data_IF_592460916425
#
_entry.id   IF_592460916425
#
_cell.length_a   1.000
_cell.length_b   1.000
_cell.length_c   1.000
_cell.angle_alpha   90.00
_cell.angle_beta   90.00
_cell.angle_gamma   90.00
#
_symmetry.space_group_name_H-M   'P 1'
#
loop_
_entity.id
_entity.type
_entity.pdbx_description
1 polymer ?
#
# COMPACT_ATOMS: atom_id res chain seq x y z
N UNK A 1 32.51 65.74 10.83
CA UNK A 1 30.81 65.98 11.34
C UNK A 1 28.86 66.18 10.52
N UNK A 2 29.14 64.73 10.95
CA UNK A 2 27.72 64.25 10.29
C UNK A 2 27.16 64.18 9.37
N UNK A 3 27.21 63.44 8.09
CA UNK A 3 25.90 62.71 7.55
C UNK A 3 26.47 61.57 6.94
N UNK A 4 25.49 60.94 6.39
CA UNK A 4 25.54 59.15 5.73
C UNK A 4 25.32 58.36 6.88
N UNK A 5 24.65 57.92 7.76
CA UNK A 5 24.41 56.62 8.28
C UNK A 5 22.50 56.63 8.87
N UNK A 6 21.93 57.53 7.99
CA UNK A 6 20.25 56.92 7.74
C UNK A 6 19.59 56.45 7.05
N UNK A 7 20.42 55.94 5.48
CA UNK A 7 19.76 55.82 4.46
C UNK A 7 19.26 53.78 4.66
N UNK A 8 20.22 53.03 5.50
CA UNK A 8 20.14 51.83 5.38
C UNK A 8 19.06 51.30 6.09
N UNK A 9 18.97 52.19 7.02
CA UNK A 9 18.03 51.96 8.47
C UNK A 9 16.49 52.17 8.03
N UNK A 10 16.04 52.91 7.55
CA UNK A 10 15.01 52.88 6.52
C UNK A 10 14.55 52.31 5.74
N UNK A 11 15.48 51.96 4.75
CA UNK A 11 14.96 50.67 3.68
C UNK A 11 14.88 49.31 4.64
N UNK A 12 15.70 48.99 5.81
CA UNK A 12 15.47 48.33 6.17
C UNK A 12 13.98 47.92 7.30
N UNK A 13 13.87 49.33 7.79
CA UNK A 13 12.43 49.47 8.33
C UNK A 13 10.94 49.11 7.64
N UNK A 14 11.22 49.72 6.00
CA UNK A 14 10.63 49.41 5.49
C UNK A 14 10.27 47.79 4.89
N UNK A 15 11.20 47.60 4.73
CA UNK A 15 11.60 45.64 4.39
C UNK A 15 10.56 44.71 5.14
N UNK A 16 11.15 45.31 6.91
CA UNK A 16 10.25 44.82 7.75
C UNK A 16 8.95 45.48 8.01
N UNK A 17 8.45 46.17 7.48
CA UNK A 17 7.24 46.66 7.25
C UNK A 17 6.05 46.04 6.55
N UNK A 18 6.96 45.52 4.55
CA UNK A 18 6.42 44.87 4.28
C UNK A 18 6.39 43.77 4.16
N UNK A 19 7.57 43.05 4.58
CA UNK A 19 7.20 41.72 5.34
C UNK A 19 6.12 41.46 6.56
N UNK A 20 6.37 42.30 7.65
CA UNK A 20 5.33 42.20 8.20
C UNK A 20 4.27 42.81 8.00
N UNK A 21 3.89 43.41 7.22
CA UNK A 21 2.48 43.39 6.45
C UNK A 21 2.04 42.59 5.34
N UNK A 22 3.06 41.35 4.74
CA UNK A 22 2.69 40.42 4.10
C UNK A 22 2.64 39.05 5.53
N UNK A 23 2.96 38.68 6.56
CA UNK A 23 3.11 37.61 7.04
C UNK A 23 1.72 38.29 7.77
N UNK A 24 1.55 39.41 8.32
CA UNK A 24 -0.13 39.91 8.97
C UNK A 24 -1.16 39.39 8.04
N UNK A 25 -1.03 39.50 6.27
CA UNK A 25 -1.93 39.15 5.49
C UNK A 25 -1.91 38.31 5.65
N UNK A 26 -0.88 36.84 5.23
CA UNK A 26 -0.58 35.84 5.63
C UNK A 26 -1.86 34.77 6.93
N UNK A 27 -1.75 35.29 8.24
CA UNK A 27 -2.77 34.83 8.92
C UNK A 27 -3.83 35.64 9.05
N UNK A 28 -4.32 36.42 8.47
CA UNK A 28 -6.09 36.84 7.50
C UNK A 28 -6.50 36.03 6.53
N UNK A 29 -5.51 35.54 6.08
CA UNK A 29 -6.58 33.92 5.26
C UNK A 29 -6.27 32.95 6.09
N UNK A 30 -7.66 32.48 6.60
CA UNK A 30 -7.69 32.15 7.29
C UNK A 30 -7.76 30.15 7.35
N UNK A 31 -6.53 29.81 7.04
CA UNK A 31 -5.91 28.15 6.57
C UNK A 31 -5.86 27.04 7.76
N UNK A 32 -6.07 27.69 9.06
CA UNK A 32 -6.25 26.92 10.08
C UNK A 32 -6.88 26.94 11.11
N UNK A 33 -8.54 27.00 10.72
CA UNK A 33 -9.35 26.83 11.48
C UNK A 33 -10.69 25.88 10.39
N UNK A 34 -10.01 25.01 9.51
CA UNK A 34 -10.70 24.16 8.94
C UNK A 34 -9.84 22.94 8.27
N UNK A 35 -9.06 22.83 9.02
CA UNK A 35 -7.95 20.96 8.80
C UNK A 35 -9.45 20.05 8.62
N UNK A 36 -10.02 19.89 7.30
CA UNK A 36 -11.15 19.05 7.27
C UNK A 36 -10.49 17.55 7.07
N UNK A 37 -9.04 17.52 6.52
CA UNK A 37 -8.64 15.73 7.10
C UNK A 37 -8.19 15.51 7.90
N UNK A 38 -8.53 14.90 8.80
CA UNK A 38 -8.74 13.99 10.03
C UNK A 38 -6.96 13.97 10.07
N UNK A 39 -6.29 14.01 11.61
CA UNK A 39 -5.21 13.01 11.91
C UNK A 39 -5.18 11.81 11.60
N UNK A 40 -6.03 11.10 12.20
CA UNK A 40 -6.59 9.56 11.74
C UNK A 40 -5.44 9.06 10.44
N UNK A 41 -6.04 10.09 9.71
CA UNK A 41 -5.75 9.97 7.89
C UNK A 41 -4.05 9.36 8.00
N UNK A 42 -3.66 10.53 8.53
CA UNK A 42 -2.04 10.30 8.28
C UNK A 42 -1.24 9.75 9.24
N UNK A 43 -1.93 9.22 10.65
CA UNK A 43 -1.58 8.43 11.67
C UNK A 43 -1.44 7.29 10.98
N UNK A 44 -2.44 6.49 10.24
CA UNK A 44 -2.61 5.78 9.40
C UNK A 44 -1.72 4.79 8.13
N UNK A 45 -1.68 6.24 7.45
CA UNK A 45 -0.30 6.35 6.33
C UNK A 45 1.27 5.98 7.06
N UNK A 46 1.28 6.66 8.73
CA UNK A 46 3.04 6.84 8.56
C UNK A 46 2.70 5.28 9.41
N UNK A 47 1.71 4.44 10.00
CA UNK A 47 1.84 3.27 10.92
C UNK A 47 2.00 2.49 9.63
N UNK A 48 1.76 2.61 8.17
CA UNK A 48 1.39 1.06 7.32
C UNK A 48 2.70 1.42 6.81
N UNK A 49 3.51 2.13 6.40
CA UNK A 49 4.66 2.63 6.10
C UNK A 49 5.98 2.29 6.96
N UNK A 50 5.50 2.72 8.11
CA UNK A 50 6.88 1.92 9.17
C UNK A 50 6.65 0.48 8.85
N UNK A 51 5.69 -0.19 9.28
CA UNK A 51 5.20 -2.00 8.89
C UNK A 51 5.64 -2.16 7.55
N UNK A 52 5.41 -1.75 6.89
CA UNK A 52 5.87 -1.59 5.43
C UNK A 52 7.29 -2.07 4.31
N UNK A 53 8.14 -0.60 5.60
CA UNK A 53 9.62 -0.78 5.89
C UNK A 53 10.25 -1.85 6.82
N UNK A 54 9.61 -1.77 7.69
CA UNK A 54 10.05 -3.18 8.91
C UNK A 54 10.18 -4.04 8.21
N UNK A 55 8.85 -4.74 7.22
CA UNK A 55 9.00 -6.10 6.49
C UNK A 55 9.48 -5.97 5.30
N UNK A 56 9.88 -4.98 4.58
CA UNK A 56 11.07 -4.98 3.53
C UNK A 56 12.21 -5.55 4.13
N UNK A 57 12.24 -4.83 5.04
CA UNK A 57 13.97 -4.56 5.75
C UNK A 57 14.02 -6.34 6.50
N UNK A 58 13.49 -6.74 6.73
CA UNK A 58 13.51 -8.33 7.06
C UNK A 58 13.32 -9.25 6.04
N UNK A 59 12.63 -9.01 5.09
CA UNK A 59 13.25 -9.81 3.77
C UNK A 59 14.36 -9.56 3.66
N UNK A 60 14.76 -8.43 3.38
CA UNK A 60 16.16 -7.84 2.75
C UNK A 60 17.52 -8.82 3.81
N UNK A 61 16.72 -8.52 4.65
CA UNK A 61 18.08 -9.31 5.75
C UNK A 61 18.30 -11.07 5.69
N UNK A 62 17.14 -11.17 5.41
CA UNK A 62 17.63 -12.88 5.01
C UNK A 62 17.88 -13.25 3.56
N UNK A 63 17.79 -12.19 2.57
CA UNK A 63 19.06 -12.53 1.80
C UNK A 63 20.35 -12.53 1.69
N UNK A 64 20.40 -11.37 2.41
CA UNK A 64 22.08 -11.20 3.41
C UNK A 64 22.43 -12.43 3.71
N UNK A 65 21.78 -12.85 5.11
CA UNK A 65 21.92 -13.89 5.90
C UNK A 65 21.64 -15.21 5.21
N UNK A 66 21.29 -15.65 4.55
CA UNK A 66 20.99 -16.70 3.66
C UNK A 66 22.61 -16.85 3.05
N UNK A 67 23.13 -15.96 2.76
CA UNK A 67 24.62 -16.54 1.67
C UNK A 67 25.47 -16.19 2.76
N UNK A 68 25.17 -15.49 3.91
CA UNK A 68 26.43 -15.34 4.96
C UNK A 68 26.19 -16.04 6.30
N UNK A 69 25.76 -17.27 6.50
CA UNK A 69 25.18 -17.69 7.97
C UNK A 69 25.03 -19.35 7.52
N UNK A 70 24.19 -19.92 6.49
CA UNK A 70 24.53 -20.89 6.15
C UNK A 70 25.49 -21.14 4.78
N UNK A 71 26.34 -20.84 4.48
CA UNK A 71 27.37 -21.06 3.54
C UNK A 71 28.44 -22.20 4.30
N UNK A 72 28.63 -23.30 4.29
CA UNK A 72 29.13 -24.14 4.87
C UNK A 72 30.55 -24.41 4.38
N UNK A 73 31.37 -23.45 3.71
CA UNK A 73 32.53 -23.29 3.09
C UNK A 73 33.48 -22.76 3.86
N UNK A 74 33.12 -21.81 5.41
CA UNK A 74 33.97 -20.72 5.82
C UNK A 74 34.08 -21.89 6.92
N UNK A 75 32.98 -22.51 7.22
CA UNK A 75 32.84 -23.84 8.30
C UNK A 75 33.50 -24.87 8.48
N UNK A 76 34.07 -25.38 7.11
CA UNK A 76 34.81 -26.13 6.50
C UNK A 76 36.34 -26.50 7.00
N UNK A 77 36.67 -25.10 7.14
CA UNK A 77 37.90 -24.77 7.41
C UNK A 77 38.51 -24.35 8.30
N UNK A 78 37.48 -24.02 9.61
CA UNK A 78 38.13 -23.66 11.01
C UNK A 78 37.57 -24.60 11.98
N UNK A 79 37.02 -25.82 11.60
CA UNK A 79 36.45 -26.97 12.69
C UNK A 79 37.48 -27.79 13.00
N UNK A 80 39.30 -27.39 13.56
CA UNK A 80 39.96 -28.51 14.01
C UNK A 80 39.82 -27.94 15.57
N UNK A 81 39.60 -27.41 16.51
CA UNK A 81 39.74 -27.20 17.50
C UNK A 81 38.28 -26.77 18.25
N UNK A 82 36.92 -26.82 18.08
CA UNK A 82 35.81 -26.96 18.91
C UNK A 82 35.47 -28.13 19.12
N UNK A 83 34.88 -28.15 20.75
CA UNK A 83 34.45 -29.52 21.09
C UNK A 83 32.84 -29.60 20.41
N UNK A 84 32.87 -31.02 19.81
CA UNK A 84 32.22 -31.16 18.82
C UNK A 84 30.69 -31.05 19.43
N UNK A 85 30.14 -30.94 20.86
CA UNK A 85 28.44 -30.96 21.17
C UNK A 85 28.28 -29.76 21.29
N UNK A 86 29.70 -28.49 21.20
CA UNK A 86 28.92 -26.55 21.35
C UNK A 86 28.63 -26.39 20.10
N UNK A 87 29.29 -27.34 18.85
CA UNK A 87 29.45 -27.66 17.18
C UNK A 87 28.06 -27.70 16.94
N UNK A 88 27.55 -29.04 16.94
CA UNK A 88 25.99 -29.54 16.35
C UNK A 88 24.97 -28.72 17.91
N UNK A 89 25.07 -27.97 18.98
CA UNK A 89 24.20 -27.61 19.60
C UNK A 89 23.88 -25.89 19.02
N UNK A 90 25.09 -25.19 18.27
CA UNK A 90 24.86 -24.28 17.50
C UNK A 90 23.90 -24.76 16.18
N UNK A 91 24.32 -25.59 15.52
CA UNK A 91 23.33 -26.04 14.37
C UNK A 91 22.14 -26.45 14.56
N UNK A 92 21.77 -27.03 15.43
CA UNK A 92 20.59 -27.14 15.99
C UNK A 92 19.69 -25.45 16.30
N UNK A 93 20.84 -24.58 17.04
CA UNK A 93 19.96 -23.62 16.73
C UNK A 93 19.64 -23.18 15.58
N UNK A 94 20.58 -23.14 14.34
CA UNK A 94 20.49 -22.56 13.39
C UNK A 94 19.24 -23.42 12.38
N UNK A 95 18.65 -24.20 12.96
CA UNK A 95 18.08 -25.07 12.20
C UNK A 95 16.49 -24.33 12.76
N UNK A 96 16.51 -24.43 14.00
CA UNK A 96 14.99 -23.58 14.67
C UNK A 96 15.14 -22.30 14.18
N UNK A 97 16.26 -21.60 13.98
CA UNK A 97 16.02 -19.97 13.67
C UNK A 97 15.35 -19.97 11.69
N UNK A 98 15.55 -20.78 11.49
CA UNK A 98 15.11 -20.86 9.81
C UNK A 98 13.94 -20.69 10.10
N UNK A 99 13.05 -21.63 10.82
CA UNK A 99 11.64 -22.07 10.76
C UNK A 99 11.10 -21.18 11.64
N UNK A 100 11.84 -20.06 12.63
CA UNK A 100 11.36 -19.44 13.59
C UNK A 100 11.27 -18.01 12.52
N UNK A 101 12.40 -17.53 11.51
CA UNK A 101 12.11 -16.84 10.83
C UNK A 101 10.83 -16.83 10.07
N UNK A 102 10.48 -17.93 8.87
CA UNK A 102 9.73 -17.63 8.16
C UNK A 102 8.28 -17.85 8.94
N UNK A 103 8.07 -18.31 10.30
CA UNK A 103 7.06 -18.19 11.04
C UNK A 103 7.22 -16.77 11.08
N UNK A 104 7.85 -16.17 11.40
CA UNK A 104 7.83 -14.64 12.17
C UNK A 104 7.43 -13.90 10.67
N UNK A 105 8.22 -14.02 9.99
CA UNK A 105 7.88 -13.31 8.83
C UNK A 105 6.27 -13.52 8.29
N UNK A 106 5.96 -14.40 8.53
CA UNK A 106 4.11 -14.66 7.91
C UNK A 106 3.47 -13.65 8.96
N UNK A 107 3.71 -13.68 10.16
CA UNK A 107 3.33 -12.43 11.14
C UNK A 107 3.05 -11.56 11.04
N UNK A 108 4.43 -10.97 10.62
CA UNK A 108 4.74 -9.49 9.23
C UNK A 108 4.31 -9.27 8.37
N UNK A 109 3.76 -9.98 7.62
CA UNK A 109 2.78 -10.14 6.46
C UNK A 109 1.53 -10.02 6.49
N UNK A 110 1.07 -10.65 7.81
CA UNK A 110 -0.26 -10.78 7.97
C UNK A 110 -0.71 -9.48 8.84
N UNK A 111 0.27 -9.00 9.69
CA UNK A 111 0.40 -7.37 10.37
C UNK A 111 -0.12 -6.18 8.94
N UNK A 112 1.09 -5.84 8.03
CA UNK A 112 1.08 -5.60 6.84
C UNK A 112 0.28 -5.33 6.23
N UNK A 113 -0.60 -6.76 5.62
CA UNK A 113 -2.34 -6.51 5.10
C UNK A 113 -3.38 -5.81 6.01
N UNK A 114 -3.26 -6.14 7.27
CA UNK A 114 -4.05 -5.72 8.18
C UNK A 114 -3.93 -4.14 8.34
N UNK A 115 -3.11 -3.57 8.47
CA UNK A 115 -2.60 -2.13 8.41
C UNK A 115 -3.13 -1.65 7.24
N UNK A 116 -2.56 -2.03 5.92
CA UNK A 116 -2.91 -1.66 4.47
C UNK A 116 -4.50 -1.45 4.36
N UNK A 117 -5.49 -2.85 4.72
CA UNK A 117 -6.53 -2.56 4.43
C UNK A 117 -7.04 -1.55 5.20
N UNK A 118 -7.14 -1.19 6.93
CA UNK A 118 -7.21 -0.17 8.08
C UNK A 118 -7.08 0.89 6.81
N UNK A 119 -5.88 1.42 6.45
CA UNK A 119 -5.50 2.70 5.70
C UNK A 119 -5.78 3.00 4.90
N UNK A 120 -6.62 1.98 3.59
CA UNK A 120 -7.12 2.84 2.47
C UNK A 120 -8.58 2.36 3.02
N UNK A 121 -9.41 1.70 3.86
CA UNK A 121 -10.65 2.06 4.41
C UNK A 121 -10.69 3.30 5.14
N UNK A 122 -9.60 4.04 5.96
CA UNK A 122 -9.42 5.02 6.72
C UNK A 122 -9.83 5.92 5.45
N UNK A 123 -9.07 6.07 4.71
CA UNK A 123 -8.63 6.84 3.22
C UNK A 123 -10.27 7.02 2.87
N UNK A 124 -10.81 5.84 2.11
CA UNK A 124 -12.30 6.19 1.94
C UNK A 124 -13.15 6.95 2.56
N UNK A 125 -13.29 6.66 3.85
CA UNK A 125 -14.28 7.18 4.59
C UNK A 125 -13.81 8.69 5.11
N UNK A 126 -12.89 8.90 5.03
CA UNK A 126 -12.29 10.61 4.88
C UNK A 126 -12.76 11.43 3.58
N UNK A 127 -12.58 10.15 2.88
CA UNK A 127 -12.47 10.79 1.72
C UNK A 127 -14.29 11.11 1.46
N UNK A 128 -15.01 9.76 1.83
CA UNK A 128 -16.62 10.25 2.35
C UNK A 128 -17.05 11.71 3.41
N UNK A 129 -16.29 11.51 4.56
CA UNK A 129 -16.71 12.95 5.43
C UNK A 129 -16.24 13.88 4.49
N UNK A 130 -15.68 14.29 3.54
CA UNK A 130 -15.91 15.22 2.51
C UNK A 130 -17.09 15.97 1.67
N UNK A 131 -17.96 14.40 1.69
CA UNK A 131 -19.37 14.72 0.68
C UNK A 131 -20.25 14.83 2.09
N UNK A 132 -19.95 14.18 2.80
CA UNK A 132 -21.48 14.55 4.15
C UNK A 132 -20.91 15.97 4.66
N UNK A 133 -19.82 16.44 4.50
CA UNK A 133 -19.29 18.19 5.14
C UNK A 133 -20.04 18.62 4.07
N UNK A 134 -20.13 18.62 3.19
CA UNK A 134 -20.57 19.16 1.90
C UNK A 134 -22.01 19.44 1.75
N UNK A 135 -22.51 18.33 2.30
CA UNK A 135 -24.17 18.01 2.63
C UNK A 135 -24.84 19.13 3.85
N UNK A 136 -23.92 18.83 5.23
CA UNK A 136 -24.00 20.55 6.00
C UNK A 136 -23.72 21.48 5.44
N UNK A 137 -22.53 22.08 4.90
CA UNK A 137 -22.61 23.44 4.22
C UNK A 137 -23.74 23.99 3.28
N UNK A 138 -24.76 22.74 2.51
CA UNK A 138 -25.38 23.17 2.02
C UNK A 138 -26.96 23.22 2.53
N UNK A 139 -26.94 22.34 3.63
CA UNK A 139 -28.40 22.49 4.62
C UNK A 139 -28.12 23.77 5.36
N UNK A 140 -27.26 24.19 6.12
CA UNK A 140 -26.69 25.77 7.34
C UNK A 140 -27.09 26.83 6.59
N UNK A 141 -26.84 27.00 5.15
CA UNK A 141 -26.86 28.23 4.36
C UNK A 141 -28.66 28.40 3.82
N UNK A 142 -29.43 26.91 3.96
CA UNK A 142 -30.68 27.56 3.34
C UNK A 142 -31.53 28.27 4.42
N UNK A 143 -32.08 29.44 4.00
CA UNK A 143 -32.36 30.33 3.04
C UNK A 143 -31.46 31.26 2.57
N UNK A 144 -30.27 31.16 3.26
CA UNK A 144 -29.56 32.51 2.46
C UNK A 144 -28.89 32.80 0.90
N UNK A 145 -29.13 31.55 0.68
CA UNK A 145 -28.40 31.31 -0.73
C UNK A 145 -29.73 31.42 -2.05
N UNK A 146 -29.21 32.07 -3.52
CA UNK A 146 -30.64 32.22 -3.92
C UNK A 146 -30.79 30.80 -5.02
N UNK A 147 -31.99 30.97 -5.68
CA UNK A 147 -32.06 29.74 -6.18
C UNK A 147 -31.12 29.05 -7.28
N UNK A 148 -30.55 29.97 -8.18
CA UNK A 148 -29.33 30.19 -9.31
C UNK A 148 -28.19 29.41 -8.68
N UNK A 149 -27.85 30.10 -7.50
CA UNK A 149 -26.60 29.76 -6.66
C UNK A 149 -26.49 27.91 -6.05
N UNK A 150 -28.09 27.57 -5.35
CA UNK A 150 -28.26 26.44 -5.10
C UNK A 150 -28.47 25.73 -6.38
N UNK A 151 -28.53 25.41 -7.36
CA UNK A 151 -28.56 24.85 -8.69
C UNK A 151 -26.84 24.16 -9.18
N UNK A 152 -25.91 25.57 -9.22
CA UNK A 152 -24.62 25.25 -9.40
C UNK A 152 -24.10 24.33 -8.26
N UNK A 153 -24.20 24.60 -6.48
CA UNK A 153 -23.96 24.12 -5.54
C UNK A 153 -24.72 22.46 -5.53
N UNK A 154 -25.53 22.01 -6.64
CA UNK A 154 -25.93 21.05 -6.17
C UNK A 154 -25.41 20.21 -7.54
N UNK A 155 -25.34 20.81 -8.45
CA UNK A 155 -23.96 20.40 -9.91
C UNK A 155 -22.45 20.06 -9.56
N UNK A 156 -22.24 20.56 -9.00
CA UNK A 156 -20.81 20.75 -8.03
C UNK A 156 -20.51 19.23 -7.09
N UNK A 157 -21.74 19.04 -6.10
CA UNK A 157 -21.83 17.99 -5.63
C UNK A 157 -22.19 16.64 -6.04
N UNK A 158 -22.81 16.84 -7.10
CA UNK A 158 -23.16 15.57 -8.49
C UNK A 158 -21.53 15.03 -8.80
N UNK A 159 -20.81 16.16 -9.47
CA UNK A 159 -19.53 15.98 -9.99
C UNK A 159 -18.46 15.16 -8.79
N UNK A 160 -18.76 16.01 -7.59
CA UNK A 160 -18.08 15.65 -6.48
C UNK A 160 -18.09 13.92 -6.33
N UNK A 161 -19.78 13.81 -6.09
CA UNK A 161 -20.21 12.37 -5.30
C UNK A 161 -19.16 11.20 -6.75
N UNK A 162 -19.92 11.55 -8.06
CA UNK A 162 -19.33 10.96 -9.49
C UNK A 162 -17.25 10.45 -8.94
N UNK A 163 -16.69 11.73 -8.28
CA UNK A 163 -15.54 11.55 -8.11
C UNK A 163 -15.07 10.40 -7.08
N UNK A 164 -15.70 10.56 -6.19
CA UNK A 164 -15.59 9.87 -4.75
C UNK A 164 -15.99 8.37 -4.89
N UNK A 165 -17.08 8.13 -5.60
CA UNK A 165 -17.16 6.72 -5.77
C UNK A 165 -15.76 6.12 -6.62
N UNK A 166 -15.79 6.89 -7.93
CA UNK A 166 -14.43 6.57 -8.62
C UNK A 166 -13.55 5.85 -8.02
N UNK A 167 -13.07 7.14 -6.87
CA UNK A 167 -12.01 7.05 -6.00
C UNK A 167 -11.84 6.16 -5.14
N UNK A 168 -13.46 5.66 -4.44
CA UNK A 168 -13.12 4.28 -4.21
C UNK A 168 -13.36 3.40 -4.59
N UNK A 169 -13.74 3.01 -5.84
CA UNK A 169 -13.65 1.86 -6.36
C UNK A 169 -12.32 1.32 -7.02
N UNK A 170 -11.51 1.94 -7.29
CA UNK A 170 -10.21 2.16 -7.54
C UNK A 170 -9.21 1.55 -6.09
N UNK A 171 -9.61 2.31 -4.92
CA UNK A 171 -9.39 1.73 -3.88
C UNK A 171 -9.30 0.40 -3.46
N UNK A 172 -10.64 0.27 -3.83
CA UNK A 172 -10.96 -1.64 -3.16
C UNK A 172 -10.39 -2.30 -4.37
N UNK A 173 -10.39 -2.23 -5.27
CA UNK A 173 -9.00 -3.11 -6.18
C UNK A 173 -7.99 -2.78 -6.05
N UNK A 174 -7.16 -2.43 -5.94
CA UNK A 174 -5.92 -2.14 -5.38
C UNK A 174 -5.72 -2.96 -4.15
N UNK A 175 -6.44 -2.39 -2.78
CA UNK A 175 -6.47 -2.71 -1.77
C UNK A 175 -6.25 -4.44 -1.53
N UNK A 176 -7.50 -4.95 -2.51
CA UNK A 176 -7.70 -6.28 -2.90
C UNK A 176 -6.51 -7.48 -3.15
N UNK A 177 -6.00 -6.35 -4.35
CA UNK A 177 -4.60 -7.41 -4.84
C UNK A 177 -3.25 -6.88 -4.08
N UNK A 178 -3.23 -6.10 -3.44
CA UNK A 178 -2.33 -6.01 -2.44
C UNK A 178 -2.23 -7.22 -1.10
N UNK A 179 -3.36 -7.12 -0.80
CA UNK A 179 -3.51 -8.12 0.51
C UNK A 179 -3.76 -9.53 0.10
N UNK A 180 -4.00 -9.60 -1.21
CA UNK A 180 -4.13 -10.78 -1.80
C UNK A 180 -2.60 -11.10 -1.98
N UNK A 181 -1.96 -10.75 -2.59
CA UNK A 181 -0.26 -10.58 -3.04
C UNK A 181 0.45 -11.04 -1.48
N UNK A 182 0.42 -10.29 -0.58
CA UNK A 182 0.66 -10.20 0.78
C UNK A 182 0.20 -11.69 1.55
N UNK A 183 -1.23 -11.49 1.80
CA UNK A 183 -1.78 -13.19 1.64
C UNK A 183 -0.60 -14.42 1.50
N UNK A 184 -0.82 -14.63 0.32
CA UNK A 184 -0.18 -15.72 -0.62
C UNK A 184 1.42 -16.15 -0.07
N UNK A 185 2.26 -14.88 0.22
CA UNK A 185 3.24 -14.70 1.10
C UNK A 185 3.51 -15.37 2.42
N UNK A 186 2.17 -14.95 3.13
CA UNK A 186 2.21 -15.23 4.67
C UNK A 186 1.85 -16.59 4.57
N UNK A 187 1.01 -17.48 4.03
CA UNK A 187 0.32 -18.65 3.38
C UNK A 187 1.58 -19.42 3.05
N UNK A 188 2.19 -19.25 2.31
CA UNK A 188 3.59 -20.17 1.71
C UNK A 188 4.91 -20.17 2.75
N UNK A 189 4.97 -18.66 3.35
CA UNK A 189 5.69 -18.68 4.47
C UNK A 189 5.19 -19.24 5.83
N UNK A 190 3.97 -19.94 5.99
CA UNK A 190 3.37 -20.52 7.19
C UNK A 190 3.34 -22.35 6.79
N UNK A 191 3.78 -22.52 5.81
CA UNK A 191 3.03 -23.71 5.02
C UNK A 191 4.81 -24.47 5.03
N UNK A 192 5.65 -23.82 4.61
CA UNK A 192 7.19 -23.71 4.81
C UNK A 192 7.71 -24.02 6.05
N UNK A 193 7.55 -23.16 6.90
CA UNK A 193 7.68 -23.05 8.59
C UNK A 193 6.87 -24.35 9.15
N UNK A 194 6.06 -24.71 8.97
CA UNK A 194 5.14 -26.37 9.11
C UNK A 194 6.22 -27.32 8.84
N UNK A 195 6.35 -27.20 7.79
CA UNK A 195 7.35 -28.62 6.98
C UNK A 195 8.39 -28.77 7.62
N UNK A 196 9.42 -27.52 7.98
CA UNK A 196 10.20 -27.42 8.53
C UNK A 196 10.29 -28.26 9.92
N UNK A 197 9.54 -27.43 10.82
CA UNK A 197 9.31 -28.03 12.08
C UNK A 197 8.79 -29.60 12.05
N UNK A 198 8.20 -30.13 11.44
CA UNK A 198 7.44 -31.24 11.14
C UNK A 198 8.99 -32.30 10.46
N UNK A 199 9.89 -31.98 9.74
CA UNK A 199 11.04 -32.26 9.29
C UNK A 199 11.55 -32.51 10.72
N UNK A 200 11.92 -31.61 11.49
CA UNK A 200 13.28 -31.07 12.37
C UNK A 200 12.40 -32.16 13.32
N UNK A 201 11.27 -32.58 14.08
CA UNK A 201 10.71 -33.63 14.88
C UNK A 201 11.61 -34.62 14.37
N UNK A 202 11.72 -35.25 13.23
CA UNK A 202 11.61 -36.49 13.08
C UNK A 202 13.12 -36.24 12.74
N UNK A 203 14.36 -35.74 12.95
CA UNK A 203 15.79 -35.38 12.24
C UNK A 203 16.44 -36.32 13.21
N UNK A 204 17.68 -37.15 12.83
CA UNK A 204 18.43 -38.01 13.51
C UNK A 204 19.51 -36.64 13.98
N UNK A 205 19.51 -36.37 15.12
CA UNK A 205 20.75 -35.44 15.34
C UNK A 205 22.07 -36.21 15.47
N UNK A 206 22.68 -36.18 14.07
CA UNK A 206 24.06 -36.70 13.57
C UNK A 206 25.15 -35.01 13.12
N UNK A 207 26.57 -35.57 13.21
CA UNK A 207 27.35 -34.40 12.91
C UNK A 207 26.97 -34.68 11.03
N UNK A 208 27.02 -35.34 10.73
CA UNK A 208 26.49 -35.88 8.82
C UNK A 208 25.10 -35.44 8.70
N UNK A 209 24.21 -35.72 9.29
CA UNK A 209 22.98 -35.20 9.48
C UNK A 209 22.48 -33.74 8.96
N UNK A 210 23.62 -33.25 10.21
CA UNK A 210 22.80 -32.18 10.61
C UNK A 210 23.87 -31.16 8.84
N UNK A 211 25.03 -31.72 8.62
CA UNK A 211 25.68 -30.97 7.15
C UNK A 211 24.76 -31.00 5.86
N UNK A 212 24.55 -32.26 6.03
CA UNK A 212 22.93 -32.74 4.51
C UNK A 212 21.84 -32.01 4.40
N UNK A 213 21.79 -31.61 5.52
CA UNK A 213 19.98 -31.40 5.94
C UNK A 213 20.37 -29.85 5.77
N UNK A 214 21.33 -29.11 6.34
CA UNK A 214 21.54 -27.36 6.26
C UNK A 214 21.76 -27.07 4.77
N UNK A 215 22.66 -27.67 3.94
CA UNK A 215 22.81 -27.72 2.90
C UNK A 215 21.16 -27.90 2.10
N UNK A 216 21.08 -28.82 1.92
CA UNK A 216 19.29 -28.56 1.59
C UNK A 216 18.29 -27.52 1.72
N UNK A 217 18.77 -27.34 3.12
CA UNK A 217 17.57 -26.11 3.78
C UNK A 217 17.86 -25.04 3.37
N UNK A 218 19.63 -24.78 2.93
CA UNK A 218 19.47 -23.19 2.15
C UNK A 218 19.27 -23.33 1.02
N UNK A 219 20.00 -24.34 0.18
CA UNK A 219 19.36 -23.89 -1.27
C UNK A 219 17.94 -23.98 -1.13
N UNK A 220 16.84 -24.71 -0.82
CA UNK A 220 15.52 -24.86 -0.40
C UNK A 220 14.85 -23.59 -0.31
N UNK A 221 15.49 -22.99 0.83
CA UNK A 221 14.74 -21.87 1.68
C UNK A 221 14.97 -20.83 0.57
N UNK A 222 16.17 -20.63 -0.29
CA UNK A 222 16.47 -19.49 -1.30
C UNK A 222 15.36 -19.90 -2.40
N UNK A 223 15.67 -21.05 -3.05
CA UNK A 223 14.19 -21.35 -4.14
C UNK A 223 12.68 -20.62 -3.72
N UNK A 224 12.44 -21.07 -2.69
CA UNK A 224 11.23 -20.78 -1.79
C UNK A 224 10.78 -19.51 -1.60
N UNK A 225 11.69 -19.02 -1.38
CA UNK A 225 12.01 -17.31 -0.41
C UNK A 225 12.13 -16.31 -2.24
N UNK A 226 13.15 -16.90 -2.96
CA UNK A 226 12.80 -16.29 -4.43
C UNK A 226 11.40 -16.37 -4.89
N UNK A 227 10.83 -17.56 -5.30
CA UNK A 227 9.64 -17.94 -6.02
C UNK A 227 8.32 -16.89 -4.92
N UNK A 228 8.41 -16.92 -3.85
CA UNK A 228 7.11 -15.94 -2.99
C UNK A 228 7.73 -14.90 -2.85
N UNK A 229 8.84 -14.52 -3.06
CA UNK A 229 9.14 -12.94 -3.03
C UNK A 229 9.87 -12.10 -4.29
N UNK A 230 9.17 -12.76 -5.74
CA UNK A 230 9.32 -12.65 -6.94
C UNK A 230 8.34 -11.17 -7.28
N UNK A 231 8.23 -10.88 -8.57
CA UNK A 231 7.88 -10.17 -9.40
C UNK A 231 6.45 -9.47 -8.48
N UNK A 232 5.32 -10.23 -7.81
CA UNK A 232 4.20 -10.32 -7.52
C UNK A 232 4.18 -9.27 -6.60
N UNK A 233 5.32 -9.56 -5.27
CA UNK A 233 5.50 -8.54 -4.06
C UNK A 233 6.08 -7.69 -4.32
N UNK A 234 7.28 -7.05 -5.37
CA UNK A 234 7.72 -6.07 -5.52
C UNK A 234 6.29 -5.38 -6.41
N UNK A 235 5.85 -6.25 -7.08
CA UNK A 235 4.79 -5.03 -7.70
C UNK A 235 3.46 -4.68 -7.03
N UNK A 236 3.51 -5.40 -5.82
CA UNK A 236 2.46 -5.32 -4.72
C UNK A 236 2.49 -3.41 -3.93
N UNK A 237 4.39 -4.14 -3.70
CA UNK A 237 5.20 -2.56 -2.80
C UNK A 237 5.01 -1.39 -3.97
N UNK A 238 5.16 -1.26 -5.19
CA UNK A 238 4.92 -0.48 -6.43
C UNK A 238 3.63 -0.07 -6.54
N UNK A 239 2.50 -0.39 -6.43
CA UNK A 239 1.24 -0.26 -6.35
C UNK A 239 0.74 -0.01 -5.12
N UNK A 240 1.33 -0.34 -4.09
CA UNK A 240 1.06 0.16 -2.71
C UNK A 240 1.16 2.06 -2.97
N UNK A 241 2.68 2.17 -2.90
CA UNK A 241 3.28 3.44 -2.76
C UNK A 241 2.80 4.41 -3.89
N UNK A 242 2.12 4.01 -5.26
CA UNK A 242 1.86 4.70 -6.10
C UNK A 242 0.39 5.29 -5.46
N UNK A 243 -0.52 4.15 -4.79
CA UNK A 243 -1.64 4.61 -4.31
C UNK A 243 -1.81 5.09 -3.40
N UNK A 244 -0.78 5.07 -2.22
CA UNK A 244 -0.61 6.39 -1.21
C UNK A 244 -0.27 7.82 -1.71
N UNK A 245 0.52 7.64 -2.37
CA UNK A 245 0.78 8.84 -3.27
C UNK A 245 -0.19 9.73 -3.66
N UNK A 246 -0.69 9.02 -4.00
CA UNK A 246 -2.11 9.23 -5.14
C UNK A 246 -3.03 10.19 -4.29
N UNK A 247 -3.21 8.87 -3.78
CA UNK A 247 -4.32 8.90 -2.02
C UNK A 247 -4.08 10.57 -1.50
N UNK A 248 -2.75 10.69 -1.05
CA UNK A 248 -2.14 12.00 -0.10
C UNK A 248 -2.76 13.15 -1.04
N UNK A 249 -2.48 13.23 -2.24
CA UNK A 249 -2.59 14.31 -3.28
C UNK A 249 -4.07 14.28 -3.27
N UNK A 250 -5.11 13.71 -3.71
CA UNK A 250 -6.27 13.86 -3.82
C UNK A 250 -6.94 14.03 -2.39
N UNK A 251 -6.75 13.42 -1.36
CA UNK A 251 -7.24 13.93 0.07
C UNK A 251 -6.38 15.78 0.08
N UNK A 252 -5.53 16.04 -0.40
CA UNK A 252 -5.24 17.45 0.23
C UNK A 252 -5.79 18.45 -0.81
N UNK A 253 -6.40 17.68 -2.51
CA UNK A 253 -6.73 18.70 -2.98
C UNK A 253 -8.65 18.80 -2.86
N UNK A 254 -9.09 17.78 -2.38
CA UNK A 254 -10.18 17.59 -2.00
C UNK A 254 -10.95 18.74 -0.92
N UNK A 255 -9.45 18.73 0.10
CA UNK A 255 -9.22 19.66 1.20
C UNK A 255 -9.44 20.81 0.99
N UNK A 256 -8.84 21.39 -0.15
CA UNK A 256 -8.62 22.98 -0.49
C UNK A 256 -9.63 23.41 -1.25
N UNK A 257 -10.18 22.04 -2.26
CA UNK A 257 -11.82 22.58 -2.25
C UNK A 257 -13.28 23.08 -1.42
N UNK A 258 -13.01 22.05 -0.77
CA UNK A 258 -13.94 22.22 0.69
C UNK A 258 -13.56 23.52 0.67
N UNK A 259 -12.46 24.20 1.50
CA UNK A 259 -12.23 25.39 1.56
C UNK A 259 -12.37 26.15 1.26
N UNK A 260 -12.37 26.27 -0.25
CA UNK A 260 -12.77 27.22 -1.50
C UNK A 260 -14.14 27.52 -1.59
N UNK A 261 -15.30 26.27 -1.16
CA UNK A 261 -16.77 26.20 -1.49
C UNK A 261 -17.01 26.68 -0.03
N UNK A 262 -16.45 26.46 1.23
CA UNK A 262 -17.05 27.66 2.47
C UNK A 262 -16.45 29.02 2.38
N UNK A 263 -15.12 29.51 1.52
CA UNK A 263 -15.48 30.49 1.52
C UNK A 263 -15.90 31.25 0.52
N UNK A 264 -16.26 30.96 -0.36
CA UNK A 264 -17.10 31.15 -1.42
C UNK A 264 -18.60 31.49 -1.16
N UNK A 265 -18.96 30.24 -0.07
CA UNK A 265 -20.70 30.86 0.14
C UNK A 265 -20.66 31.23 1.12
N UNK A 266 -19.68 31.53 2.35
CA UNK A 266 -19.67 32.58 3.29
C UNK A 266 -19.46 34.08 2.86
N UNK A 267 -18.82 34.54 1.66
CA UNK A 267 -18.78 35.75 1.20
C UNK A 267 -19.51 36.07 0.65
N UNK A 268 -21.03 35.61 0.71
CA UNK A 268 -22.06 36.49 -0.34
C UNK A 268 -21.49 37.01 -1.80
N UNK A 269 -20.84 37.15 -2.08
CA UNK A 269 -20.12 37.67 -3.39
C UNK A 269 -19.98 36.09 -4.30
N UNK A 270 -20.75 35.61 -4.62
CA UNK A 270 -21.43 34.53 -5.33
C UNK A 270 -20.35 34.59 -7.11
N UNK A 271 -20.48 36.11 -7.37
CA UNK A 271 -19.96 36.29 -8.70
C UNK A 271 -18.79 36.04 -9.49
N UNK A 272 -17.72 36.64 -8.31
CA UNK A 272 -16.42 36.62 -8.09
C UNK A 272 -15.98 35.94 -7.83
N UNK A 273 -16.41 34.87 -6.75
CA UNK A 273 -15.30 34.24 -5.63
C UNK A 273 -15.96 32.36 -6.01
N UNK A 274 -17.17 32.44 -6.62
CA UNK A 274 -17.47 31.32 -6.38
C UNK A 274 -17.54 30.46 -8.51
N UNK A 275 -16.82 31.43 -9.14
CA UNK A 275 -16.49 30.98 -10.72
C UNK A 275 -16.83 29.52 -11.15
N UNK A 276 -15.78 28.83 -10.00
CA UNK A 276 -15.73 27.65 -10.18
C UNK A 276 -16.65 26.59 -10.54
N UNK A 277 -17.88 27.10 -9.38
CA UNK A 277 -19.16 26.23 -9.40
C UNK A 277 -20.13 26.52 -10.38
N UNK A 278 -19.62 26.82 -11.53
CA UNK A 278 -20.24 27.26 -13.25
C UNK A 278 -19.48 25.92 -14.10
N UNK A 279 -18.32 25.26 -13.72
CA UNK A 279 -17.48 24.53 -14.80
C UNK A 279 -17.25 23.19 -13.43
N UNK A 280 -17.97 22.62 -12.79
CA UNK A 280 -17.50 21.78 -11.73
C UNK A 280 -16.66 20.81 -12.49
N UNK A 281 -16.84 20.36 -14.14
CA UNK A 281 -16.43 19.46 -14.85
C UNK A 281 -14.39 19.64 -15.06
N UNK A 282 -14.34 20.84 -15.45
CA UNK A 282 -13.36 21.38 -15.01
C UNK A 282 -12.29 21.98 -14.15
N UNK A 283 -13.02 21.88 -12.84
CA UNK A 283 -12.69 22.16 -11.70
C UNK A 283 -12.01 20.50 -11.36
N UNK A 284 -13.02 19.54 -11.53
CA UNK A 284 -12.67 18.48 -11.13
C UNK A 284 -11.56 17.54 -12.41
N UNK A 285 -11.63 18.06 -12.81
CA UNK A 285 -10.74 17.46 -14.35
C UNK A 285 -9.77 16.97 -14.12
N UNK A 286 -8.75 18.08 -13.47
CA UNK A 286 -7.30 17.38 -12.90
C UNK A 286 -7.41 16.27 -11.91
N UNK A 287 -8.56 16.21 -10.89
CA UNK A 287 -8.43 15.06 -10.33
C UNK A 287 -9.09 13.56 -10.38
N UNK A 288 -10.13 13.95 -11.65
CA UNK A 288 -10.21 12.28 -12.28
C UNK A 288 -9.07 11.74 -13.37
N UNK A 289 -7.93 12.93 -14.18
CA UNK A 289 -7.13 12.59 -14.67
C UNK A 289 -6.12 11.72 -13.84
N UNK A 290 -6.09 12.06 -12.82
CA UNK A 290 -5.07 11.70 -11.70
C UNK A 290 -5.60 10.10 -11.19
N UNK A 291 -6.78 10.05 -10.89
CA UNK A 291 -7.19 8.95 -10.82
C UNK A 291 -7.28 7.74 -11.85
N UNK A 292 -7.71 8.56 -13.27
CA UNK A 292 -7.12 7.36 -14.76
C UNK A 292 -5.76 7.49 -15.17
N UNK A 293 -4.41 8.07 -14.87
CA UNK A 293 -3.30 7.30 -14.19
C UNK A 293 -3.01 6.62 -13.37
N UNK A 294 -4.24 6.56 -12.07
CA UNK A 294 -3.69 5.33 -11.23
C UNK A 294 -4.31 4.02 -11.72
N UNK A 295 -4.94 4.47 -12.34
CA UNK A 295 -6.03 3.13 -12.95
C UNK A 295 -5.50 2.34 -13.85
N UNK A 296 -4.35 3.42 -15.24
CA UNK A 296 -3.71 2.88 -16.41
C UNK A 296 -2.21 2.34 -15.40
N UNK A 297 -2.04 2.96 -14.60
CA UNK A 297 -0.79 2.01 -13.46
C UNK A 297 -1.19 0.97 -13.49
N UNK A 298 -1.98 0.77 -12.41
CA UNK A 298 -2.81 -0.46 -12.22
C UNK A 298 -3.28 -1.45 -13.47
N UNK A 299 -3.56 -1.31 -14.44
CA UNK A 299 -3.91 -1.83 -15.68
C UNK A 299 -2.81 -2.14 -16.48
N UNK A 300 -1.67 -1.59 -16.38
CA UNK A 300 -0.24 -1.59 -16.46
C UNK A 300 0.63 -3.34 -16.09
N UNK A 301 0.82 -2.76 -14.45
CA UNK A 301 1.43 -3.61 -13.25
C UNK A 301 1.07 -4.76 -13.29
N UNK A 302 -0.93 -4.78 -12.75
CA UNK A 302 -1.22 -5.67 -12.63
C UNK A 302 -1.65 -6.83 -13.96
N UNK A 303 -1.95 -6.35 -14.47
CA UNK A 303 -3.12 -6.88 -15.53
C UNK A 303 -1.29 -7.13 -17.01
N UNK A 304 -0.33 -7.04 -16.51
CA UNK A 304 0.88 -7.06 -17.21
C UNK A 304 0.40 -6.79 -19.01
N UNK A 305 -0.18 -5.47 -19.18
CA UNK A 305 -0.51 -5.10 -20.47
C UNK A 305 -1.59 -5.59 -21.48
N UNK A 306 -2.58 -6.75 -20.41
CA UNK A 306 -3.53 -6.82 -21.09
C UNK A 306 -4.44 -5.81 -20.83
N UNK A 307 -4.77 -4.65 -21.63
CA UNK A 307 -5.54 -3.46 -21.51
C UNK A 307 -6.76 -4.09 -21.90
N UNK A 308 -7.31 -3.70 -21.36
CA UNK A 308 -9.30 -4.14 -21.83
C UNK A 308 -9.50 -2.75 -22.42
N UNK A 309 -9.33 -3.02 -23.82
CA UNK A 309 -10.10 -1.58 -24.19
C UNK A 309 -11.47 -1.08 -24.32
N UNK A 310 -12.42 -1.62 -23.39
CA UNK A 310 -13.91 -0.84 -23.08
C UNK A 310 -13.40 0.76 -22.50
N UNK A 311 -12.28 1.09 -22.93
CA UNK A 311 -12.46 2.90 -22.08
C UNK A 311 -12.61 3.78 -23.02
N UNK A 312 -14.05 3.71 -23.38
CA UNK A 312 -15.25 4.44 -24.25
C UNK A 312 -16.38 4.53 -23.11
N UNK A 313 -16.14 5.69 -22.57
CA UNK A 313 -17.71 6.87 -22.42
C UNK A 313 -17.42 8.05 -21.20
N UNK A 314 -16.41 8.95 -21.10
CA UNK A 314 -17.16 10.23 -20.29
C UNK A 314 -16.95 11.31 -21.05
N UNK A 315 -16.71 11.51 -22.01
CA UNK A 315 -16.75 12.24 -23.19
C UNK A 315 -17.92 12.39 -23.98
N UNK A 316 -19.03 11.94 -23.86
CA UNK A 316 -20.16 12.07 -24.55
C UNK A 316 -21.48 12.38 -23.56
N UNK A 317 -21.03 12.54 -22.46
CA UNK A 317 -21.81 12.60 -20.99
C UNK A 317 -22.41 14.85 -21.42
N UNK A 318 -22.21 15.68 -22.31
CA UNK A 318 -22.45 16.48 -22.70
C UNK A 318 -23.72 17.12 -23.49
N UNK A 319 -24.00 15.41 -24.04
CA UNK A 319 -24.96 15.80 -24.92
C UNK A 319 -26.05 14.52 -24.47
N UNK A 320 -27.41 15.07 -23.94
CA UNK A 320 -28.34 14.16 -23.89
C UNK A 320 -28.69 13.97 -22.24
N UNK A 321 -29.55 14.89 -21.40
CA UNK A 321 -29.99 14.85 -20.57
C UNK A 321 -31.73 13.86 -21.00
N UNK A 322 -31.71 12.57 -21.00
CA UNK A 322 -32.82 11.85 -20.85
C UNK A 322 -32.87 10.19 -20.51
N UNK A 323 -32.74 10.60 -18.88
CA UNK A 323 -33.41 9.44 -18.13
C UNK A 323 -33.40 7.36 -18.96
N UNK A 324 -32.32 7.46 -18.67
CA UNK A 324 -32.68 5.50 -18.87
C UNK A 324 -31.81 4.74 -17.45
N UNK A 325 -32.96 4.40 -16.26
CA UNK A 325 -32.22 2.84 -15.53
C UNK A 325 -31.41 2.01 -16.15
N UNK A 326 -30.60 2.03 -15.88
CA UNK A 326 -30.08 1.31 -16.44
C UNK A 326 -28.90 0.14 -14.91
N UNK A 327 -29.89 -0.67 -14.40
CA UNK A 327 -29.55 -2.10 -13.30
C UNK A 327 -28.21 -2.53 -14.47
N UNK A 328 -27.27 -2.23 -14.24
CA UNK A 328 -25.93 -2.75 -14.01
C UNK A 328 -25.97 -4.43 -13.98
N UNK A 329 -26.81 -5.22 -13.52
CA UNK A 329 -26.09 -6.69 -13.35
C UNK A 329 -25.12 -6.74 -13.39
N UNK A 330 -24.15 -6.52 -12.66
CA UNK A 330 -22.40 -7.10 -11.80
C UNK A 330 -22.59 -8.63 -12.39
N UNK A 331 -22.22 -9.17 -13.28
CA UNK A 331 -22.27 -10.40 -13.59
C UNK A 331 -21.19 -10.78 -12.50
N UNK A 332 -21.15 -10.95 -11.67
CA UNK A 332 -20.37 -11.18 -10.60
C UNK A 332 -19.59 -12.53 -11.12
N UNK A 333 -19.08 -13.00 -12.69
CA UNK A 333 -17.80 -13.82 -12.70
C UNK A 333 -16.64 -13.17 -12.84
N UNK A 334 -16.45 -13.18 -11.20
CA UNK A 334 -14.39 -13.33 -11.61
C UNK A 334 -14.02 -14.54 -10.71
N UNK A 335 -14.08 -15.28 -11.83
CA UNK A 335 -13.58 -16.77 -11.32
C UNK A 335 -12.04 -16.25 -11.89
N UNK A 336 -11.33 -15.48 -10.78
CA UNK A 336 -9.80 -15.86 -11.07
C UNK A 336 -9.22 -17.12 -11.09
N UNK A 337 -9.50 -17.69 -11.94
CA UNK A 337 -9.11 -19.09 -12.39
C UNK A 337 -8.33 -18.53 -13.83
N UNK A 338 -6.88 -18.14 -14.25
CA UNK A 338 -6.07 -18.12 -14.88
C UNK A 338 -6.10 -19.50 -15.42
N UNK A 339 -6.39 -19.92 -16.35
CA UNK A 339 -6.23 -21.54 -17.06
C UNK A 339 -4.93 -21.00 -17.49
N UNK A 340 -3.49 -21.20 -17.43
CA UNK A 340 -2.59 -21.29 -17.88
C UNK A 340 -1.52 -22.32 -16.93
N UNK A 341 -2.22 -23.33 -17.15
CA UNK A 341 -0.87 -24.92 -17.45
C UNK A 341 0.05 -24.68 -16.52
N UNK A 342 0.23 -25.69 -14.87
CA UNK A 342 1.04 -26.18 -13.94
C UNK A 342 1.13 -25.06 -12.93
N UNK A 343 0.58 -25.90 -11.90
CA UNK A 343 0.82 -26.10 -10.69
C UNK A 343 2.13 -25.18 -10.32
N UNK A 344 2.47 -23.44 -10.32
CA UNK A 344 3.95 -23.09 -10.24
C UNK A 344 3.25 -22.98 -8.35
N UNK A 345 2.73 -23.67 -7.62
CA UNK A 345 3.44 -23.77 -5.78
C UNK A 345 4.91 -23.51 -5.81
N UNK A 346 5.17 -22.69 -5.19
CA UNK A 346 6.61 -22.20 -4.45
C UNK A 346 6.99 -23.27 -3.86
N UNK A 347 6.36 -23.98 -3.23
CA UNK A 347 6.76 -25.17 -2.08
C UNK A 347 6.39 -26.28 -2.97
N UNK A 348 6.68 -26.92 -4.04
CA UNK A 348 6.67 -28.22 -4.62
C UNK A 348 5.55 -29.25 -3.50
N UNK A 349 4.95 -29.94 -4.78
CA UNK A 349 4.06 -31.33 -3.92
C UNK A 349 5.23 -32.38 -3.60
N UNK A 350 4.87 -32.58 -2.12
CA UNK A 350 5.70 -33.67 -1.53
C UNK A 350 6.71 -33.43 -1.21
N UNK A 351 6.94 -32.19 -1.28
CA UNK A 351 8.05 -31.09 -0.49
C UNK A 351 8.01 -31.77 1.16
N UNK A 352 9.47 -32.36 2.20
CA UNK A 352 10.04 -32.38 1.22
C UNK A 352 10.90 -33.53 0.74
N UNK A 353 10.41 -34.79 0.81
CA UNK A 353 10.66 -36.08 0.84
C UNK A 353 11.05 -36.25 -0.75
N UNK A 354 10.33 -36.05 -1.91
CA UNK A 354 10.69 -36.14 -3.03
C UNK A 354 12.10 -35.53 -3.33
N UNK A 355 12.52 -34.96 -2.55
CA UNK A 355 13.33 -33.75 -3.06
C UNK A 355 14.62 -33.74 -2.23
N UNK A 356 14.43 -34.68 -1.42
CA UNK A 356 15.57 -34.78 -0.67
C UNK A 356 16.42 -36.22 -0.88
N UNK A 357 17.64 -35.89 -1.00
CA UNK A 357 18.68 -36.88 -1.67
C UNK A 357 18.68 -38.52 -0.99
N UNK A 358 18.96 -39.68 -1.51
CA UNK A 358 19.41 -40.53 -0.69
C UNK A 358 19.47 -41.13 1.05
N UNK A 359 20.82 -40.31 0.88
CA UNK A 359 21.69 -39.72 1.77
C UNK A 359 20.81 -38.51 2.67
N UNK A 360 20.07 -37.96 2.95
CA UNK A 360 19.59 -36.89 3.46
C UNK A 360 18.31 -37.59 4.13
N UNK A 361 18.23 -38.69 3.46
CA UNK A 361 16.43 -39.17 3.87
C UNK A 361 17.14 -40.29 5.02
N UNK A 362 18.48 -40.96 4.67
CA UNK A 362 18.74 -41.84 6.18
C UNK A 362 18.52 -40.85 7.45
N UNK A 363 18.84 -39.84 7.49
CA UNK A 363 18.67 -38.67 8.75
C UNK A 363 17.13 -38.62 9.47
N UNK A 364 16.33 -38.83 8.55
CA UNK A 364 14.85 -38.64 8.78
C UNK A 364 14.10 -40.38 9.41
N UNK A 365 13.77 -40.26 10.57
CA UNK A 365 12.41 -41.86 10.92
C UNK A 365 11.37 -41.65 9.72
N UNK A 366 11.28 -42.70 8.98
CA UNK A 366 11.05 -42.75 7.65
C UNK A 366 9.16 -43.50 8.28
N UNK A 367 9.36 -44.51 9.24
CA UNK A 367 8.60 -45.25 9.57
C UNK A 367 6.74 -44.08 10.17
N UNK A 368 7.59 -42.84 10.40
CA UNK A 368 6.60 -41.67 10.64
C UNK A 368 6.00 -40.93 9.20
N UNK A 369 6.42 -41.40 8.11
CA UNK A 369 5.94 -40.50 6.94
C UNK A 369 4.67 -41.17 6.52
N UNK A 370 4.42 -42.29 6.19
CA UNK A 370 3.99 -43.45 5.23
C UNK A 370 2.27 -43.40 6.31
N UNK A 371 1.95 -42.39 7.24
CA UNK A 371 0.94 -42.83 7.82
C UNK A 371 -0.32 -41.30 7.24
N UNK A 372 -0.31 -40.97 6.73
CA UNK A 372 -0.65 -39.49 6.61
C UNK A 372 -1.33 -39.84 4.93
#
# INVERSE_FOLDING_TARGET
METYLKKPIFFFLLFVFYFSHLNRNHTACGYSQYKYTSERYYMALEDTDHVKRGFQALLHSFLENLQKNLSTSILLNVAANTTDVIEIENRHHKLTDLSSFFQYSSEQAALLVGKIELCFEITKNESESYLRKWEEIRWSLQPSISTEVKALVDEYFIEMQSFHTMFSDIIDDFSEYVAHVLRSVRDIFIEYADIQTDSFRRFKATKLCYNVYMDFLQQWSAIIFKCTTATDLNTAYDVYTTSETTSRHVMTQLEFRMQRLHNCLASRDYRMRCQFLRNPERDLSKLFIKLDELQQYFDIKIKRGRVNSNRKRRSDISEGRKSIELKLKMQTNRDHNSTAGNENKCIPIDFPYKYMSTNLKKCFDFLLWESK
#
